data_IF_997746040880
#
_entry.id   IF_997746040880
#
_cell.length_a   1.000
_cell.length_b   1.000
_cell.length_c   1.000
_cell.angle_alpha   90.00
_cell.angle_beta   90.00
_cell.angle_gamma   90.00
#
_symmetry.space_group_name_H-M   'P 1'
#
loop_
_entity.id
_entity.type
_entity.pdbx_description
1 polymer ?
#
# COMPACT_ATOMS: atom_id res chain seq x y z
N UNK A 1 9.47 3.80 7.42
CA UNK A 1 10.23 4.52 8.66
C UNK A 1 11.94 4.12 7.67
N UNK A 2 12.54 5.14 8.26
CA UNK A 2 14.24 5.13 7.26
C UNK A 2 14.85 4.56 8.73
N UNK A 3 14.65 4.13 9.65
CA UNK A 3 15.01 3.92 10.61
C UNK A 3 14.15 2.58 11.40
N UNK A 4 14.98 1.50 11.51
CA UNK A 4 14.25 0.58 12.66
C UNK A 4 13.76 1.09 13.94
N UNK A 5 12.36 0.88 14.26
CA UNK A 5 12.12 1.08 15.73
C UNK A 5 13.07 0.70 16.71
N UNK A 6 13.44 -0.82 16.63
CA UNK A 6 14.58 -1.51 17.56
C UNK A 6 15.73 -1.03 17.65
N UNK A 7 15.97 0.27 17.02
CA UNK A 7 17.26 0.93 17.18
C UNK A 7 17.35 1.76 18.19
N UNK A 8 16.20 1.97 17.87
CA UNK A 8 16.26 3.93 18.54
C UNK A 8 15.95 3.38 20.30
N UNK A 9 17.30 4.55 20.61
CA UNK A 9 17.31 4.28 22.08
C UNK A 9 16.17 5.25 23.32
N UNK A 10 15.95 6.63 22.47
CA UNK A 10 15.33 7.70 22.91
C UNK A 10 15.09 8.69 21.97
N UNK A 11 13.88 9.02 22.08
CA UNK A 11 13.06 10.26 21.67
C UNK A 11 13.05 11.83 21.94
N UNK A 12 13.23 12.66 21.97
CA UNK A 12 13.21 13.97 22.38
C UNK A 12 12.72 14.79 21.60
N UNK A 13 12.04 15.42 21.92
CA UNK A 13 10.91 16.42 21.60
C UNK A 13 11.02 17.94 22.15
N UNK A 14 11.90 18.89 21.41
CA UNK A 14 12.35 20.08 21.89
C UNK A 14 10.79 20.83 20.65
N UNK A 15 10.85 21.93 22.34
CA UNK A 15 9.41 22.69 21.75
C UNK A 15 9.25 23.93 21.99
N UNK A 16 10.64 24.41 23.40
CA UNK A 16 10.72 25.63 23.21
C UNK A 16 11.98 25.98 22.65
N UNK A 17 11.84 27.74 22.86
CA UNK A 17 12.61 29.07 21.51
C UNK A 17 14.01 28.41 22.29
N UNK A 18 14.66 28.05 23.54
CA UNK A 18 15.78 28.06 24.19
C UNK A 18 15.98 26.49 23.58
N UNK A 19 15.82 25.59 23.74
CA UNK A 19 15.92 24.02 23.26
C UNK A 19 16.52 24.10 21.48
N UNK A 20 15.45 24.68 20.75
CA UNK A 20 15.33 24.68 19.36
C UNK A 20 16.44 26.07 18.80
N UNK A 21 16.78 26.95 19.67
CA UNK A 21 17.97 27.43 19.22
C UNK A 21 19.32 27.32 18.81
N UNK A 22 19.83 25.86 18.98
CA UNK A 22 20.91 25.79 18.56
C UNK A 22 20.71 25.11 17.08
N UNK A 23 19.89 24.99 16.69
CA UNK A 23 19.20 24.35 15.46
C UNK A 23 19.08 25.51 14.42
N UNK A 24 19.11 26.84 15.05
CA UNK A 24 19.01 28.28 14.27
C UNK A 24 17.54 28.80 13.58
N UNK A 25 17.44 28.93 12.20
CA UNK A 25 15.81 28.81 11.68
C UNK A 25 14.84 27.08 11.06
N UNK A 26 16.11 26.02 11.13
CA UNK A 26 14.99 25.17 10.81
C UNK A 26 14.54 23.77 12.32
N UNK A 27 15.08 25.10 13.72
CA UNK A 27 14.27 24.29 14.49
C UNK A 27 12.85 25.49 15.03
N UNK A 28 12.69 26.38 13.88
CA UNK A 28 11.05 27.14 14.49
C UNK A 28 10.45 26.59 14.43
N UNK A 29 9.68 25.27 14.33
CA UNK A 29 8.44 24.40 14.40
C UNK A 29 9.02 23.45 15.24
N UNK A 30 10.07 23.38 16.09
CA UNK A 30 10.76 22.40 17.36
C UNK A 30 11.06 21.42 16.36
N UNK A 31 12.13 20.46 17.76
CA UNK A 31 13.17 19.53 17.04
C UNK A 31 12.49 17.99 17.32
N UNK A 32 12.80 17.26 16.64
CA UNK A 32 12.84 15.65 16.93
C UNK A 32 14.13 15.37 17.22
N UNK A 33 14.52 14.95 18.34
CA UNK A 33 15.99 14.36 18.71
C UNK A 33 15.57 12.96 18.69
N UNK A 34 16.39 11.78 17.55
CA UNK A 34 16.05 10.89 17.66
C UNK A 34 17.67 10.23 18.07
N UNK A 35 17.81 9.54 18.94
CA UNK A 35 19.22 9.37 19.73
C UNK A 35 19.32 7.21 19.66
N UNK A 36 20.05 6.48 18.97
CA UNK A 36 20.41 5.57 18.53
C UNK A 36 21.07 4.65 19.12
N UNK A 37 20.79 3.28 19.58
CA UNK A 37 21.73 2.46 20.70
C UNK A 37 22.96 2.37 20.21
N UNK A 38 23.84 2.21 21.16
CA UNK A 38 25.50 2.32 21.10
C UNK A 38 25.69 0.89 22.31
N UNK A 39 27.13 0.74 21.53
CA UNK A 39 27.38 -0.24 22.16
C UNK A 39 28.08 0.80 23.74
N UNK A 40 27.88 -0.20 24.89
CA UNK A 40 28.74 0.09 26.27
C UNK A 40 30.45 0.00 26.56
N UNK A 41 30.93 0.48 27.22
CA UNK A 41 32.10 0.48 27.21
C UNK A 41 32.50 -0.74 28.77
N UNK A 42 33.35 -1.55 28.33
CA UNK A 42 33.69 -2.99 29.25
C UNK A 42 32.35 -4.16 29.22
N UNK A 43 31.72 -4.29 28.12
CA UNK A 43 30.71 -4.65 28.06
C UNK A 43 31.61 -6.19 27.39
N UNK A 44 31.30 -7.74 27.17
CA UNK A 44 31.70 -8.25 26.65
C UNK A 44 30.73 -8.42 25.30
N UNK A 45 31.12 -9.07 23.98
CA UNK A 45 30.13 -9.06 22.59
C UNK A 45 28.91 -10.37 23.05
N UNK A 46 27.63 -9.10 22.82
CA UNK A 46 26.60 -9.05 23.00
C UNK A 46 26.13 -9.54 21.80
N UNK A 47 25.09 -10.55 21.45
CA UNK A 47 24.14 -11.17 20.14
C UNK A 47 22.99 -11.01 20.75
N UNK A 48 22.28 -9.81 20.02
CA UNK A 48 20.68 -10.35 20.37
C UNK A 48 19.94 -10.77 19.19
N UNK A 49 18.86 -11.06 19.25
CA UNK A 49 18.10 -12.13 18.12
C UNK A 49 16.63 -11.77 18.61
N UNK A 50 15.81 -11.01 17.43
CA UNK A 50 14.34 -10.88 17.80
C UNK A 50 13.67 -11.12 16.61
N UNK A 51 12.52 -12.27 17.07
CA UNK A 51 11.68 -12.70 15.71
C UNK A 51 10.70 -12.56 15.93
N UNK A 52 9.70 -11.78 15.38
CA UNK A 52 8.40 -11.32 15.46
C UNK A 52 7.79 -11.85 14.25
N UNK A 53 6.62 -12.81 14.97
CA UNK A 53 5.39 -12.94 13.44
C UNK A 53 4.22 -12.58 13.89
N UNK A 54 3.60 -12.58 12.96
CA UNK A 54 2.21 -11.80 13.11
C UNK A 54 1.45 -12.52 12.38
N UNK A 55 0.13 -11.73 12.24
CA UNK A 55 -0.99 -11.99 10.85
C UNK A 55 -1.60 -10.30 10.90
N UNK A 56 -1.80 -9.99 9.78
CA UNK A 56 -2.67 -8.54 9.58
C UNK A 56 -4.11 -9.06 9.24
N UNK A 57 -4.81 -9.06 10.01
CA UNK A 57 -6.79 -8.90 9.23
C UNK A 57 -7.26 -7.78 9.75
N UNK A 58 -8.63 -7.51 9.30
CA UNK A 58 -9.31 -6.34 9.74
C UNK A 58 -10.13 -6.70 10.98
N UNK A 59 -9.61 -5.92 11.92
CA UNK A 59 -10.59 -6.19 13.17
C UNK A 59 -11.35 -5.12 12.99
N UNK A 60 -11.80 -3.86 12.35
CA UNK A 60 -12.83 -3.20 11.86
C UNK A 60 -14.35 -3.82 11.49
N UNK A 61 -15.59 -3.34 12.37
CA UNK A 61 -16.58 -4.10 11.75
C UNK A 61 -16.84 -3.34 10.03
N UNK A 62 -17.57 -4.47 9.43
CA UNK A 62 -17.89 -3.57 7.67
C UNK A 62 -18.77 -3.42 7.87
N UNK A 63 -19.45 -2.72 7.09
CA UNK A 63 -20.84 -1.97 6.68
C UNK A 63 -22.04 -3.32 7.09
N UNK A 64 -22.95 -3.53 7.30
CA UNK A 64 -24.33 -4.41 6.96
C UNK A 64 -24.59 -3.86 5.78
N UNK A 65 -24.25 -4.81 4.99
CA UNK A 65 -25.01 -5.11 3.36
C UNK A 65 -25.53 -5.94 3.02
N UNK A 66 -26.61 -6.25 2.46
CA UNK A 66 -27.36 -7.27 2.12
C UNK A 66 -25.90 -8.13 1.42
N UNK A 67 -25.96 -9.24 1.60
CA UNK A 67 -24.85 -9.88 1.03
C UNK A 67 -25.99 -11.83 0.42
N UNK A 68 -27.39 -11.73 0.71
CA UNK A 68 -27.88 -13.11 0.36
C UNK A 68 -29.11 -12.26 -1.19
N UNK A 69 -28.20 -12.98 -2.64
CA UNK A 69 -28.73 -12.64 -3.61
C UNK A 69 -30.40 -12.85 -3.58
N UNK A 70 -31.00 -12.88 -2.83
CA UNK A 70 -32.90 -13.80 -2.81
C UNK A 70 -33.36 -12.53 -2.44
N UNK A 71 -32.83 -12.01 -1.25
CA UNK A 71 -32.74 -10.73 -0.34
C UNK A 71 -32.63 -9.46 -1.36
N UNK A 72 -31.66 -9.78 -1.94
CA UNK A 72 -31.30 -8.35 -3.24
C UNK A 72 -32.32 -8.13 -4.21
N UNK A 73 -33.06 -8.95 -4.65
CA UNK A 73 -33.74 -9.25 -5.35
C UNK A 73 -35.18 -8.85 -4.97
N UNK A 74 -36.00 -9.54 -3.67
CA UNK A 74 -36.76 -8.66 -2.82
C UNK A 74 -36.90 -7.59 -2.92
N UNK A 75 -36.35 -6.87 -2.37
CA UNK A 75 -35.63 -5.56 -2.19
C UNK A 75 -35.91 -4.37 -2.91
N UNK A 76 -35.12 -4.63 -4.17
CA UNK A 76 -34.42 -4.19 -5.37
C UNK A 76 -35.77 -4.15 -6.36
N UNK A 77 -36.65 -5.45 -6.29
CA UNK A 77 -38.11 -5.35 -7.36
C UNK A 77 -39.06 -4.38 -5.88
N UNK A 78 -39.10 -4.53 -4.86
CA UNK A 78 -40.06 -3.78 -3.59
C UNK A 78 -39.74 -2.00 -4.56
N UNK A 79 -38.62 -1.80 -4.19
CA UNK A 79 -38.29 -0.51 -4.67
C UNK A 79 -38.47 0.10 -6.11
N UNK A 80 -38.65 -0.57 -7.17
CA UNK A 80 -39.21 -0.33 -8.22
C UNK A 80 -41.06 -0.22 -8.26
N UNK A 81 -41.39 -1.39 -7.77
CA UNK A 81 -42.97 -1.42 -7.20
C UNK A 81 -43.65 -0.03 -6.61
N UNK A 82 -42.77 0.47 -5.92
CA UNK A 82 -43.52 1.97 -4.93
C UNK A 82 -42.67 2.90 -6.24
N UNK A 83 -41.87 2.51 -7.04
CA UNK A 83 -41.52 4.09 -7.59
C UNK A 83 -42.35 3.48 -9.13
N UNK A 84 -43.30 2.76 -9.28
CA UNK A 84 -44.28 2.39 -10.42
C UNK A 84 -45.24 3.46 -10.04
N UNK A 85 -45.63 3.89 -11.32
CA UNK A 85 -46.84 5.00 -11.37
C UNK A 85 -48.09 4.57 -12.38
N UNK A 86 -48.08 3.05 -12.37
CA UNK A 86 -48.75 2.53 -12.82
C UNK A 86 -50.38 2.17 -11.49
N UNK A 87 -51.41 2.60 -12.39
CA UNK A 87 -52.67 2.53 -11.11
C UNK A 87 -53.48 1.19 -10.69
N UNK A 88 -52.61 0.19 -10.95
CA UNK A 88 -53.15 -0.90 -11.04
C UNK A 88 -51.87 -1.95 -9.85
N UNK A 89 -52.45 -2.53 -8.93
CA UNK A 89 -51.28 -3.09 -8.51
C UNK A 89 -50.49 -4.28 -9.06
N UNK A 90 -51.33 -4.96 -10.15
CA UNK A 90 -50.66 -6.11 -10.78
C UNK A 90 -50.16 -5.11 -11.87
N UNK A 91 -50.52 -4.19 -12.39
CA UNK A 91 -49.18 -2.91 -13.36
C UNK A 91 -48.16 -2.75 -12.45
N UNK A 92 -47.80 -2.63 -11.18
CA UNK A 92 -46.90 -2.02 -10.48
C UNK A 92 -45.85 -2.95 -10.29
N UNK A 93 -46.38 -4.54 -9.85
CA UNK A 93 -45.74 -5.50 -10.21
C UNK A 93 -45.00 -5.87 -11.13
N UNK A 94 -45.75 -5.87 -12.86
CA UNK A 94 -45.43 -6.29 -13.85
C UNK A 94 -44.05 -5.56 -14.29
N UNK A 95 -44.32 -4.15 -13.96
CA UNK A 95 -43.26 -3.04 -14.40
C UNK A 95 -41.91 -2.98 -13.66
N UNK A 96 -42.18 -3.59 -11.95
CA UNK A 96 -41.01 -3.84 -11.25
C UNK A 96 -40.24 -5.19 -11.73
N UNK A 97 -41.33 -5.71 -12.02
CA UNK A 97 -40.62 -7.75 -12.66
C UNK A 97 -39.84 -7.21 -14.03
N UNK A 98 -40.05 -6.34 -14.98
CA UNK A 98 -39.95 -6.36 -16.13
C UNK A 98 -38.60 -5.08 -16.26
N UNK A 99 -38.32 -4.39 -15.40
CA UNK A 99 -37.44 -3.64 -15.13
C UNK A 99 -36.59 -4.16 -14.21
N UNK A 100 -36.68 -5.26 -13.25
CA UNK A 100 -35.83 -5.17 -12.50
C UNK A 100 -34.94 -6.92 -13.47
N UNK A 101 -35.76 -7.35 -14.30
CA UNK A 101 -35.30 -9.02 -14.88
C UNK A 101 -34.67 -8.08 -16.28
N UNK A 102 -34.62 -7.38 -16.64
CA UNK A 102 -34.39 -6.08 -18.28
C UNK A 102 -32.78 -5.60 -18.44
N UNK A 103 -32.87 -5.18 -19.25
CA UNK A 103 -31.20 -4.66 -19.58
C UNK A 103 -30.58 -4.13 -18.60
N UNK A 104 -31.32 -2.78 -17.52
CA UNK A 104 -30.69 -1.97 -17.01
C UNK A 104 -30.99 -2.30 -15.57
N UNK A 105 -31.55 -3.80 -15.10
CA UNK A 105 -31.53 -4.17 -14.09
C UNK A 105 -30.70 -5.73 -14.15
N UNK A 106 -31.02 -6.97 -13.87
CA UNK A 106 -29.95 -8.07 -13.66
C UNK A 106 -30.42 -9.19 -15.18
N UNK A 107 -29.45 -8.10 -16.04
CA UNK A 107 -29.63 -9.14 -17.23
C UNK A 107 -29.23 -10.30 -17.51
N UNK A 108 -29.83 -11.08 -18.34
CA UNK A 108 -29.43 -12.37 -18.58
C UNK A 108 -27.73 -13.22 -18.43
N UNK A 109 -26.77 -12.65 -18.39
CA UNK A 109 -25.51 -13.31 -17.79
C UNK A 109 -25.35 -13.24 -16.29
N UNK A 110 -26.45 -12.52 -15.38
CA UNK A 110 -26.14 -12.24 -14.31
C UNK A 110 -27.38 -13.14 -13.59
N UNK A 111 -28.47 -13.51 -14.32
CA UNK A 111 -29.63 -14.56 -13.99
C UNK A 111 -28.75 -16.04 -13.12
N UNK A 112 -28.99 -15.62 -11.91
CA UNK A 112 -28.50 -16.41 -11.22
C UNK A 112 -29.23 -18.17 -11.10
N UNK A 113 -30.53 -17.87 -11.60
CA UNK A 113 -31.55 -19.21 -11.22
C UNK A 113 -31.76 -19.63 -12.49
N UNK A 114 -32.87 -20.87 -12.69
CA UNK A 114 -33.00 -21.26 -13.24
C UNK A 114 -35.06 -21.84 -12.80
N UNK A 115 -35.38 -22.46 -13.50
CA UNK A 115 -36.64 -23.25 -13.48
C UNK A 115 -37.28 -24.43 -13.95
N UNK A 116 -37.23 -25.29 -12.90
CA UNK A 116 -37.59 -26.71 -13.24
C UNK A 116 -39.07 -26.44 -13.26
N UNK A 117 -40.09 -27.34 -14.67
CA UNK A 117 -41.26 -27.14 -14.74
C UNK A 117 -41.62 -28.41 -14.46
N UNK A 118 -42.80 -28.61 -14.12
CA UNK A 118 -43.83 -29.63 -13.53
C UNK A 118 -43.84 -30.78 -14.67
N UNK A 119 -43.49 -30.41 -15.99
CA UNK A 119 -42.86 -31.64 -16.92
C UNK A 119 -41.47 -31.97 -17.10
N UNK A 120 -40.61 -31.59 -16.46
CA UNK A 120 -39.51 -31.64 -15.96
C UNK A 120 -38.44 -30.78 -17.24
N UNK A 121 -38.72 -30.29 -17.82
CA UNK A 121 -38.57 -28.77 -18.68
C UNK A 121 -37.40 -28.19 -17.66
N UNK A 122 -36.34 -27.31 -18.35
CA UNK A 122 -35.69 -26.33 -17.59
C UNK A 122 -35.78 -24.98 -18.07
N UNK A 123 -36.24 -24.27 -17.82
CA UNK A 123 -36.15 -22.72 -18.31
C UNK A 123 -34.96 -22.08 -17.72
N UNK A 124 -33.82 -22.02 -18.52
CA UNK A 124 -32.37 -21.65 -17.80
C UNK A 124 -32.34 -20.36 -17.49
N UNK A 125 -33.53 -19.37 -18.01
CA UNK A 125 -33.73 -17.88 -18.34
C UNK A 125 -34.57 -17.12 -17.56
N UNK A 126 -35.63 -17.44 -16.53
CA UNK A 126 -36.66 -17.18 -16.41
C UNK A 126 -36.37 -15.96 -15.73
N UNK A 127 -37.65 -14.76 -15.88
CA UNK A 127 -37.47 -13.55 -15.63
C UNK A 127 -39.03 -13.53 -15.06
N UNK A 128 -39.05 -12.07 -14.51
CA UNK A 128 -40.55 -11.41 -13.89
C UNK A 128 -41.04 -12.66 -13.03
N UNK A 129 -42.36 -12.34 -13.06
CA UNK A 129 -43.34 -13.04 -12.30
C UNK A 129 -42.93 -14.86 -12.34
N UNK A 130 -41.77 -15.63 -12.97
CA UNK A 130 -41.30 -16.71 -12.68
C UNK A 130 -40.47 -16.54 -11.59
N UNK A 131 -39.64 -15.70 -10.93
CA UNK A 131 -38.38 -15.43 -9.87
C UNK A 131 -39.24 -15.03 -8.85
N UNK A 132 -40.61 -14.03 -8.73
CA UNK A 132 -40.72 -12.82 -7.96
C UNK A 132 -42.57 -12.99 -7.83
N UNK A 133 -43.24 -13.27 -7.14
CA UNK A 133 -44.45 -13.35 -6.85
C UNK A 133 -44.96 -12.20 -6.51
N UNK A 134 -46.35 -11.98 -7.36
CA UNK A 134 -46.95 -10.15 -7.32
C UNK A 134 -46.93 -9.53 -5.87
N UNK A 135 -46.58 -10.36 -4.28
CA UNK A 135 -47.06 -10.10 -3.33
C UNK A 135 -45.23 -9.71 -3.14
N UNK A 136 -43.90 -9.88 -4.14
CA UNK A 136 -42.68 -9.08 -3.70
C UNK A 136 -41.65 -10.63 -3.47
N UNK A 137 -42.02 -11.49 -2.79
CA UNK A 137 -41.76 -12.53 -2.44
C UNK A 137 -40.76 -12.94 -3.84
N UNK A 138 -39.50 -13.86 -3.42
CA UNK A 138 -38.73 -14.68 -3.94
C UNK A 138 -39.56 -16.17 -4.16
N UNK A 139 -39.76 -16.61 -5.07
CA UNK A 139 -40.19 -17.59 -5.21
C UNK A 139 -39.09 -19.02 -4.89
N UNK A 140 -39.42 -20.34 -4.24
CA UNK A 140 -38.93 -21.02 -3.92
C UNK A 140 -39.13 -22.54 -4.52
N UNK A 141 -37.85 -23.44 -4.23
CA UNK A 141 -38.09 -24.64 -4.81
C UNK A 141 -39.28 -25.44 -4.78
N UNK A 142 -40.59 -25.00 -3.85
CA UNK A 142 -41.72 -25.60 -4.11
C UNK A 142 -42.44 -25.17 -5.86
N UNK A 143 -41.76 -24.16 -6.10
CA UNK A 143 -42.55 -22.88 -7.29
C UNK A 143 -41.77 -23.35 -8.74
N UNK A 144 -40.46 -24.30 -8.19
CA UNK A 144 -39.49 -25.52 -9.04
C UNK A 144 -38.47 -24.09 -9.24
N UNK A 145 -38.10 -23.04 -8.59
CA UNK A 145 -36.78 -21.60 -8.98
C UNK A 145 -35.80 -22.87 -7.96
N UNK A 146 -34.91 -22.88 -8.73
CA UNK A 146 -33.28 -23.06 -8.26
C UNK A 146 -32.38 -22.26 -8.58
N UNK A 147 -31.31 -22.75 -8.24
CA UNK A 147 -30.26 -21.81 -8.67
C UNK A 147 -29.36 -22.92 -9.84
N UNK A 148 -28.98 -21.92 -11.21
CA UNK A 148 -27.88 -22.65 -12.08
C UNK A 148 -26.60 -23.38 -11.47
N UNK A 149 -26.38 -23.80 -11.97
CA UNK A 149 -24.87 -24.91 -11.11
C UNK A 149 -24.25 -24.29 -10.61
N UNK A 150 -23.58 -24.43 -9.64
CA UNK A 150 -22.47 -23.77 -9.42
C UNK A 150 -22.99 -22.15 -8.42
N UNK A 151 -24.24 -21.45 -9.19
CA UNK A 151 -24.64 -20.03 -8.96
C UNK A 151 -24.69 -20.11 -7.42
N UNK A 152 -25.10 -21.22 -6.07
CA UNK A 152 -25.68 -20.51 -5.49
C UNK A 152 -24.08 -20.87 -4.71
N UNK A 153 -22.85 -21.12 -5.17
CA UNK A 153 -21.45 -20.26 -3.91
C UNK A 153 -20.48 -19.43 -4.69
N UNK A 154 -21.32 -18.70 -5.08
CA UNK A 154 -19.96 -17.39 -5.39
C UNK A 154 -19.19 -16.96 -4.38
N UNK A 155 -18.16 -16.64 -5.02
CA UNK A 155 -16.76 -16.32 -4.02
C UNK A 155 -17.66 -14.42 -4.03
N UNK A 156 -17.60 -14.05 -2.43
CA UNK A 156 -17.71 -13.08 -2.09
C UNK A 156 -16.82 -11.98 -2.89
N UNK A 157 -17.37 -11.03 -3.15
CA UNK A 157 -15.96 -9.51 -3.51
C UNK A 157 -15.42 -9.50 -2.10
N UNK A 158 -16.06 -9.69 -1.18
CA UNK A 158 -14.61 -9.53 -0.03
C UNK A 158 -13.96 -10.06 0.46
N UNK A 159 -14.33 -11.46 0.22
CA UNK A 159 -13.22 -12.42 0.13
C UNK A 159 -12.34 -12.59 -1.04
N UNK A 160 -12.87 -12.08 -2.03
CA UNK A 160 -12.03 -11.68 -3.36
C UNK A 160 -10.97 -10.79 -3.15
N UNK A 161 -11.16 -10.02 -2.36
CA UNK A 161 -10.29 -8.60 -1.83
C UNK A 161 -9.32 -8.39 -0.60
N UNK A 162 -10.11 -9.04 0.45
CA UNK A 162 -9.38 -9.24 1.58
C UNK A 162 -8.89 -10.26 2.06
N UNK A 163 -8.04 -10.40 2.93
CA UNK A 163 -7.00 -11.78 3.00
C UNK A 163 -6.62 -11.41 4.71
N UNK A 164 -6.19 -12.56 5.46
CA UNK A 164 -5.06 -12.49 6.51
C UNK A 164 -3.74 -12.34 5.73
N UNK A 165 -3.21 -11.44 6.13
CA UNK A 165 -1.95 -11.15 5.72
C UNK A 165 -0.77 -11.66 6.54
N UNK A 166 0.32 -11.77 6.05
CA UNK A 166 1.39 -12.47 7.24
C UNK A 166 2.21 -11.38 7.39
N UNK A 167 2.89 -11.20 8.59
CA UNK A 167 3.80 -10.12 9.15
C UNK A 167 5.50 -11.05 9.68
N UNK A 168 6.39 -10.74 9.27
CA UNK A 168 7.97 -11.48 9.91
C UNK A 168 8.01 -10.12 10.21
N UNK A 169 9.20 -9.74 11.51
CA UNK A 169 9.99 -8.94 11.91
C UNK A 169 11.16 -9.98 12.19
N UNK A 170 12.51 -9.88 11.66
CA UNK A 170 13.63 -10.14 12.31
C UNK A 170 14.63 -9.31 12.43
N UNK A 171 15.10 -9.27 13.81
CA UNK A 171 16.73 -8.16 13.67
C UNK A 171 17.24 -9.01 14.65
N UNK A 172 18.94 -9.02 14.21
CA UNK A 172 19.97 -8.97 15.00
C UNK A 172 20.86 -7.77 15.27
N UNK A 173 21.16 -8.09 16.39
CA UNK A 173 21.66 -7.02 17.22
C UNK A 173 23.26 -7.31 17.22
N UNK A 174 24.41 -6.56 17.39
CA UNK A 174 25.15 -7.25 18.02
C UNK A 174 25.86 -5.98 18.94
N UNK A 175 26.71 -5.78 19.77
CA UNK A 175 26.74 -4.45 20.45
C UNK A 175 28.28 -5.32 21.15
N UNK A 176 28.85 -4.12 21.97
CA UNK A 176 30.09 -5.02 22.90
C UNK A 176 31.14 -3.26 23.22
N UNK A 177 31.94 -3.58 23.31
CA UNK A 177 32.97 -2.55 23.62
C UNK A 177 33.90 -2.76 24.72
N UNK A 178 35.37 -1.88 24.57
CA UNK A 178 36.05 -1.91 25.60
C UNK A 178 36.05 -0.19 25.75
N UNK A 179 37.21 -0.08 27.18
CA UNK A 179 37.42 1.59 27.12
C UNK A 179 37.69 2.44 26.33
N UNK A 180 38.27 1.86 25.37
CA UNK A 180 38.76 2.81 24.12
C UNK A 180 37.65 2.60 22.49
N UNK A 181 37.06 1.69 22.46
CA UNK A 181 35.95 1.68 21.37
C UNK A 181 35.17 1.10 21.79
N UNK A 182 33.69 1.54 21.51
CA UNK A 182 32.31 0.45 21.39
C UNK A 182 31.58 0.40 20.43
N UNK A 183 31.09 -0.65 19.68
CA UNK A 183 30.21 -0.74 19.05
C UNK A 183 28.68 -1.50 19.14
N UNK A 184 28.08 -0.79 18.17
CA UNK A 184 26.23 -0.70 18.12
C UNK A 184 26.14 -1.74 16.36
N UNK A 185 26.02 -2.86 16.10
CA UNK A 185 25.45 -2.88 14.91
C UNK A 185 24.46 -4.12 14.45
N UNK A 186 23.31 -3.39 13.95
CA UNK A 186 21.77 -3.96 13.48
C UNK A 186 21.54 -4.50 11.98
N UNK A 187 21.35 -5.74 11.96
CA UNK A 187 20.41 -6.09 10.55
C UNK A 187 19.34 -6.76 10.69
N UNK A 188 18.29 -6.17 10.12
CA UNK A 188 16.97 -5.74 10.63
C UNK A 188 16.78 -6.61 8.76
N UNK A 189 15.38 -7.34 9.20
CA UNK A 189 14.53 -7.78 7.82
C UNK A 189 12.88 -7.87 8.20
N UNK A 190 12.55 -7.05 7.54
CA UNK A 190 10.83 -6.91 8.12
C UNK A 190 10.05 -7.27 6.40
N UNK A 191 9.24 -8.80 6.57
CA UNK A 191 8.18 -8.71 5.63
C UNK A 191 6.97 -8.36 6.18
N UNK A 192 5.82 -7.74 5.56
CA UNK A 192 4.63 -6.91 5.79
C UNK A 192 3.36 -7.09 4.73
N UNK A 193 2.36 -8.64 4.97
CA UNK A 193 1.63 -8.14 3.83
C UNK A 193 0.27 -7.87 4.46
N UNK A 194 -0.21 -6.82 4.25
CA UNK A 194 -1.54 -6.21 4.20
C UNK A 194 -3.01 -7.09 3.90
N UNK A 195 -3.86 -6.92 4.84
CA UNK A 195 -5.16 -7.84 4.66
C UNK A 195 -5.79 -6.97 2.86
N UNK A 196 -5.67 -6.17 2.54
CA UNK A 196 -5.64 -5.78 1.57
C UNK A 196 -5.20 -6.41 0.22
N UNK A 197 -5.65 -7.42 -0.69
CA UNK A 197 -4.44 -7.91 -1.72
C UNK A 197 -4.06 -7.22 -2.62
N UNK A 198 -2.45 -7.23 -2.63
CA UNK A 198 -1.87 -6.41 -3.61
C UNK A 198 -1.00 -5.78 -2.56
N UNK A 199 -1.28 -5.53 -1.17
CA UNK A 199 -0.05 -4.59 -0.39
C UNK A 199 0.95 -5.35 -0.01
N UNK A 200 1.37 -5.01 -0.05
CA UNK A 200 3.31 -5.64 0.02
C UNK A 200 4.02 -4.15 0.83
N UNK A 201 4.84 -4.91 1.98
CA UNK A 201 5.65 -4.11 1.96
C UNK A 201 7.14 -4.67 2.56
N UNK A 202 8.50 -5.24 1.83
CA UNK A 202 9.60 -5.64 2.25
C UNK A 202 10.32 -4.21 2.67
N UNK A 203 11.53 -4.92 3.68
CA UNK A 203 12.10 -3.49 4.41
C UNK A 203 13.15 -4.81 4.99
N UNK A 204 14.80 -4.68 4.40
CA UNK A 204 16.12 -4.56 4.96
C UNK A 204 16.83 -3.64 5.55
N UNK A 205 17.51 -3.51 6.48
CA UNK A 205 18.00 -2.80 7.63
C UNK A 205 19.57 -3.01 7.79
N UNK A 206 20.47 -2.06 7.39
CA UNK A 206 21.20 -2.37 8.41
C UNK A 206 22.15 -1.15 9.08
N UNK A 207 22.75 -0.99 10.19
CA UNK A 207 22.90 -0.26 10.92
C UNK A 207 24.38 -0.31 11.61
N UNK A 208 25.51 0.82 11.76
CA UNK A 208 26.42 0.58 12.59
C UNK A 208 26.91 1.97 12.88
N UNK A 209 27.26 1.44 14.39
CA UNK A 209 27.58 2.67 15.43
C UNK A 209 28.55 1.99 16.26
N UNK A 210 29.78 3.37 16.03
CA UNK A 210 31.21 3.11 16.47
C UNK A 210 31.62 4.06 16.97
N UNK A 211 31.60 4.18 18.46
CA UNK A 211 32.17 5.34 19.48
C UNK A 211 33.59 4.88 19.77
N UNK A 212 34.78 5.84 19.31
CA UNK A 212 36.35 5.24 19.77
C UNK A 212 37.29 6.73 20.32
N UNK A 213 37.89 6.31 21.16
CA UNK A 213 38.66 7.64 22.26
C UNK A 213 39.87 6.94 22.32
N UNK A 214 40.86 6.81 21.04
CA UNK A 214 42.54 6.35 20.92
C UNK A 214 43.08 6.81 22.12
N UNK A 215 42.97 8.56 22.09
CA UNK A 215 44.07 9.61 22.93
C UNK A 215 42.95 10.17 23.83
N UNK A 216 43.55 10.68 25.44
CA UNK A 216 43.03 11.44 25.85
C UNK A 216 42.45 12.72 25.35
N UNK A 217 42.95 13.25 24.04
CA UNK A 217 42.70 14.80 23.64
C UNK A 217 42.13 14.30 21.76
N UNK A 218 41.78 13.14 21.78
CA UNK A 218 40.63 12.80 20.38
C UNK A 218 39.68 11.55 21.08
N UNK A 219 38.81 11.64 20.81
CA UNK A 219 37.30 11.14 20.74
C UNK A 219 37.01 11.48 19.45
N UNK A 220 35.99 10.42 19.08
CA UNK A 220 34.74 10.53 17.43
C UNK A 220 34.35 9.12 17.74
N UNK A 221 33.48 9.24 16.71
CA UNK A 221 32.10 8.09 16.25
C UNK A 221 32.14 8.46 14.74
N UNK A 222 31.59 7.19 14.25
CA UNK A 222 30.85 6.64 12.77
C UNK A 222 29.58 6.28 13.25
N UNK A 223 28.78 6.60 12.53
CA UNK A 223 27.38 6.15 12.62
C UNK A 223 27.20 5.93 10.99
N UNK A 224 26.61 5.08 10.61
CA UNK A 224 26.31 4.02 8.82
C UNK A 224 24.91 3.52 8.82
N UNK A 225 23.81 3.90 8.09
CA UNK A 225 22.79 3.20 8.11
C UNK A 225 22.47 3.09 6.73
N UNK A 226 21.63 1.85 6.49
CA UNK A 226 21.50 1.58 5.12
C UNK A 226 19.96 0.85 4.76
N UNK A 227 18.98 1.21 4.24
CA UNK A 227 17.79 0.75 4.03
C UNK A 227 17.12 0.78 2.75
N UNK A 228 17.08 -0.63 2.51
CA UNK A 228 16.14 -0.95 1.23
C UNK A 228 14.98 -1.07 1.79
N UNK A 229 13.96 -0.62 0.67
CA UNK A 229 12.33 -1.34 0.76
C UNK A 229 11.69 -1.21 -0.46
N UNK A 230 10.73 -2.32 -0.59
CA UNK A 230 10.15 -2.37 -1.29
C UNK A 230 8.45 -2.31 -0.78
N UNK A 231 7.54 -1.50 -1.87
CA UNK A 231 6.35 -1.50 -1.57
C UNK A 231 5.48 -1.51 -2.55
N UNK A 232 4.87 -2.61 -2.47
CA UNK A 232 3.56 -2.53 -3.34
C UNK A 232 2.28 -2.17 -3.11
N UNK A 233 1.84 -0.80 -3.14
CA UNK A 233 0.57 -0.19 -3.09
C UNK A 233 -0.70 -0.79 -3.92
N UNK A 234 -1.54 -1.25 -3.50
CA UNK A 234 -3.20 -1.68 -3.63
C UNK A 234 -3.74 -0.03 -3.99
N UNK A 235 -4.23 -0.03 -5.27
CA UNK A 235 -5.26 1.05 -5.59
C UNK A 235 -5.86 1.17 -4.45
N UNK A 236 -5.92 2.19 -3.93
CA UNK A 236 -7.00 2.58 -3.27
C UNK A 236 -7.57 4.20 -2.99
N UNK A 237 -8.96 4.62 -3.36
CA UNK A 237 -9.24 5.57 -3.78
C UNK A 237 -11.06 5.87 -3.39
N UNK A 238 -11.02 6.74 -3.02
CA UNK A 238 -12.98 6.94 -2.93
C UNK A 238 -13.73 7.32 -4.38
N UNK A 239 -13.27 6.24 -5.20
CA UNK A 239 -13.65 5.70 -6.54
C UNK A 239 -14.38 4.48 -6.38
N UNK A 240 -15.08 3.88 -8.07
CA UNK A 240 -15.33 2.18 -7.90
C UNK A 240 -14.28 1.16 -7.92
N UNK A 241 -13.06 2.45 -8.93
CA UNK A 241 -11.95 1.23 -8.57
C UNK A 241 -10.89 1.12 -7.45
N UNK A 242 -11.32 1.55 -6.15
CA UNK A 242 -11.45 1.19 -4.97
C UNK A 242 -11.70 0.03 -4.47
N UNK A 243 -11.44 -1.44 -3.84
CA UNK A 243 -11.66 -2.60 -3.73
C UNK A 243 -12.84 -2.11 -2.54
N UNK A 244 -12.00 -0.98 -1.70
CA UNK A 244 -13.18 -0.71 -0.55
C UNK A 244 -14.32 -0.22 -0.85
N UNK A 245 -14.49 0.63 -1.95
CA UNK A 245 -15.71 0.82 -2.33
C UNK A 245 -16.75 0.04 -3.05
N UNK A 246 -15.97 -0.74 -3.68
CA UNK A 246 -16.69 -1.45 -4.78
C UNK A 246 -17.74 -2.59 -3.69
N UNK A 247 -16.63 -3.38 -2.71
CA UNK A 247 -17.75 -4.24 -1.83
C UNK A 247 -18.43 -3.67 -1.34
N UNK A 248 -18.67 -2.86 -1.15
CA UNK A 248 -19.48 -2.06 0.19
C UNK A 248 -21.08 -2.00 -1.31
N UNK A 249 -20.94 -1.45 -2.23
CA UNK A 249 -21.72 -1.02 -3.17
C UNK A 249 -22.07 -2.10 -4.11
N UNK A 250 -21.57 -2.78 -4.37
CA UNK A 250 -21.68 -4.33 -5.67
C UNK A 250 -22.84 -4.95 -5.19
N UNK A 251 -24.19 -5.02 -5.99
CA UNK A 251 -25.25 -6.35 -5.42
C UNK A 251 -24.27 -7.99 -5.70
N UNK A 252 -25.03 -8.47 -4.66
CA UNK A 252 -24.63 -10.50 -4.54
C UNK A 252 -25.11 -10.73 -5.84
N UNK A 253 -25.81 -10.80 -6.67
CA UNK A 253 -26.32 -10.86 -8.19
C UNK A 253 -24.77 -11.09 -9.01
N UNK A 254 -24.21 -9.93 -8.76
CA UNK A 254 -23.33 -9.99 -9.86
C UNK A 254 -21.61 -10.42 -9.45
N UNK A 255 -21.20 -11.62 -10.05
CA UNK A 255 -19.64 -12.36 -9.75
C UNK A 255 -18.36 -11.50 -9.65
N UNK A 256 -17.80 -11.92 -9.07
CA UNK A 256 -16.27 -11.66 -9.38
C UNK A 256 -15.71 -12.49 -10.48
N UNK A 257 -16.13 -13.76 -10.97
CA UNK A 257 -15.98 -14.19 -11.93
C UNK A 257 -16.32 -14.73 -13.04
N UNK A 258 -16.37 -14.74 -13.98
CA UNK A 258 -17.27 -15.49 -15.25
C UNK A 258 -17.34 -17.05 -15.12
N UNK A 259 -18.56 -17.72 -15.14
CA UNK A 259 -18.62 -18.96 -14.92
C UNK A 259 -19.33 -19.51 -16.32
N UNK A 260 -19.24 -20.84 -16.59
CA UNK A 260 -19.35 -21.89 -17.19
C UNK A 260 -20.79 -22.31 -16.82
N UNK A 261 -21.73 -23.03 -17.76
CA UNK A 261 -23.21 -23.21 -17.25
C UNK A 261 -23.44 -24.31 -16.76
N UNK A 262 -21.93 -24.91 -16.74
CA UNK A 262 -21.71 -26.29 -15.46
C UNK A 262 -21.32 -24.99 -14.13
N UNK A 263 -21.36 -24.61 -13.66
CA UNK A 263 -20.66 -23.61 -12.79
C UNK A 263 -19.55 -23.72 -12.19
N UNK A 264 -18.42 -24.12 -12.97
CA UNK A 264 -17.03 -24.11 -13.24
C UNK A 264 -16.83 -22.09 -13.79
N UNK A 265 -15.57 -21.89 -12.83
CA UNK A 265 -14.62 -20.69 -13.42
C UNK A 265 -14.05 -20.70 -14.65
N UNK A 266 -14.83 -19.93 -15.67
CA UNK A 266 -14.33 -19.46 -17.18
C UNK A 266 -12.84 -19.79 -16.79
N UNK A 267 -11.57 -20.32 -17.90
CA UNK A 267 -10.92 -19.73 -18.32
C UNK A 267 -10.25 -18.26 -19.37
N UNK A 268 -9.82 -17.45 -19.45
CA UNK A 268 -9.46 -16.10 -19.98
C UNK A 268 -8.47 -16.38 -20.58
N UNK A 269 -8.59 -16.61 -22.36
CA UNK A 269 -8.50 -16.97 -23.18
C UNK A 269 -6.68 -15.75 -23.14
N UNK A 270 -6.74 -14.78 -22.51
CA UNK A 270 -5.61 -14.00 -22.87
C UNK A 270 -4.59 -14.25 -21.77
N UNK A 271 -5.49 -14.51 -20.46
CA UNK A 271 -4.45 -14.59 -19.35
C UNK A 271 -3.88 -16.07 -18.70
N UNK A 272 -4.72 -17.14 -19.86
CA UNK A 272 -4.77 -18.43 -18.97
C UNK A 272 -5.60 -18.67 -17.51
N UNK A 273 -5.58 -17.73 -16.81
CA UNK A 273 -5.61 -17.34 -15.76
C UNK A 273 -7.68 -17.42 -15.48
N UNK A 274 -8.07 -17.70 -14.28
CA UNK A 274 -9.28 -17.47 -14.03
C UNK A 274 -10.53 -15.93 -14.51
N UNK A 275 -11.00 -16.01 -15.73
CA UNK A 275 -12.01 -14.79 -16.09
C UNK A 275 -12.81 -13.79 -15.07
N UNK A 276 -12.21 -12.62 -14.72
CA UNK A 276 -12.93 -12.01 -14.15
C UNK A 276 -13.93 -11.19 -14.72
N UNK A 277 -14.99 -11.19 -14.21
CA UNK A 277 -16.43 -10.14 -14.82
C UNK A 277 -16.01 -8.89 -14.67
N UNK A 278 -15.80 -7.98 -15.78
CA UNK A 278 -15.46 -6.27 -15.82
C UNK A 278 -17.03 -6.19 -15.95
N UNK A 279 -17.88 -6.60 -16.27
CA UNK A 279 -19.42 -6.09 -16.42
C UNK A 279 -19.71 -5.78 -17.49
N UNK A 280 -19.43 -6.20 -19.16
CA UNK A 280 -18.94 -6.03 -20.32
C UNK A 280 -19.71 -6.97 -21.16
N UNK A 281 -20.75 -6.91 -21.74
CA UNK A 281 -21.30 -8.09 -22.45
C UNK A 281 -21.39 -7.50 -23.99
N UNK A 282 -21.69 -8.20 -25.16
CA UNK A 282 -22.04 -7.59 -26.27
C UNK A 282 -23.73 -7.08 -26.16
N UNK A 283 -23.84 -5.66 -26.29
CA UNK A 283 -24.80 -5.24 -26.19
C UNK A 283 -25.25 -4.41 -25.04
N UNK A 284 -24.76 -4.46 -23.58
CA UNK A 284 -24.91 -3.80 -22.55
C UNK A 284 -23.60 -4.38 -21.60
N UNK A 285 -23.73 -3.53 -20.28
CA UNK A 285 -22.61 -3.60 -19.44
C UNK A 285 -23.79 -4.18 -18.23
N UNK A 286 -22.66 -4.06 -16.97
CA UNK A 286 -23.67 -4.25 -15.94
C UNK A 286 -24.23 -2.72 -15.48
N UNK A 287 -25.13 -2.67 -14.85
CA UNK A 287 -25.80 -1.85 -14.30
C UNK A 287 -24.62 -0.66 -13.75
N UNK A 288 -24.08 -1.37 -12.72
CA UNK A 288 -23.24 -0.98 -11.88
C UNK A 288 -21.83 -1.58 -11.45
N UNK A 289 -20.57 -0.45 -11.85
CA UNK A 289 -19.62 -0.61 -12.29
C UNK A 289 -18.73 -1.63 -13.38
N UNK A 290 -19.40 -0.75 -14.49
CA UNK A 290 -19.19 -1.55 -15.85
C UNK A 290 -17.96 -1.47 -16.07
N UNK A 291 -17.17 -2.40 -17.11
CA UNK A 291 -15.76 -1.72 -17.04
C UNK A 291 -14.65 -2.31 -16.10
N UNK A 292 -15.14 -2.08 -14.70
CA UNK A 292 -14.51 -2.35 -13.33
C UNK A 292 -14.36 -3.51 -12.93
N UNK A 293 -13.56 -4.23 -12.48
CA UNK A 293 -13.72 -5.25 -11.53
C UNK A 293 -11.70 -5.19 -10.93
N UNK A 294 -12.10 -4.63 -9.38
CA UNK A 294 -11.22 -4.48 -8.70
C UNK A 294 -10.02 -5.60 -7.78
N UNK A 295 -10.74 -6.63 -8.17
CA UNK A 295 -10.00 -8.16 -7.76
C UNK A 295 -8.97 -8.20 -8.87
N UNK A 296 -9.60 -8.67 -10.39
CA UNK A 296 -9.09 -8.10 -11.50
C UNK A 296 -7.75 -7.39 -11.30
N UNK A 297 -7.99 -6.04 -11.81
CA UNK A 297 -6.87 -5.28 -11.68
C UNK A 297 -6.19 -5.15 -10.24
N UNK A 298 -6.09 -5.48 -9.24
CA UNK A 298 -5.20 -5.81 -8.19
C UNK A 298 -4.44 -6.99 -8.69
N UNK A 299 -4.83 -7.70 -9.05
CA UNK A 299 -4.27 -9.14 -9.71
C UNK A 299 -2.86 -8.89 -10.74
N UNK A 300 -3.64 -7.57 -11.90
CA UNK A 300 -2.99 -7.36 -12.94
C UNK A 300 -2.11 -6.11 -13.02
N UNK A 301 -2.56 -5.26 -12.24
CA UNK A 301 -2.19 -3.58 -11.92
C UNK A 301 -0.75 -3.87 -11.17
N UNK A 302 0.21 -2.99 -11.21
CA UNK A 302 1.30 -3.08 -9.98
C UNK A 302 1.62 -1.48 -10.02
N UNK A 303 1.74 -0.84 -8.84
CA UNK A 303 1.99 0.00 -7.97
C UNK A 303 2.89 -0.15 -7.57
N UNK A 304 4.59 0.16 -7.57
CA UNK A 304 5.42 -0.30 -6.81
C UNK A 304 6.33 0.45 -6.44
N UNK A 305 6.80 0.53 -5.49
CA UNK A 305 8.05 1.90 -4.68
C UNK A 305 9.13 1.08 -4.12
N UNK A 306 10.19 1.46 -5.14
CA UNK A 306 11.72 0.93 -4.42
C UNK A 306 12.58 2.04 -4.32
N UNK A 307 12.59 1.73 -2.81
CA UNK A 307 13.49 2.78 -1.84
C UNK A 307 15.03 2.52 -1.77
N UNK A 308 15.83 3.44 -1.87
CA UNK A 308 17.16 2.96 -1.00
C UNK A 308 17.39 4.49 -0.35
N UNK A 309 18.29 4.46 0.96
CA UNK A 309 18.02 5.29 2.26
C UNK A 309 19.86 5.15 2.49
N UNK A 310 20.80 5.66 2.41
CA UNK A 310 21.89 5.98 2.94
C UNK A 310 21.82 6.79 3.86
N UNK A 311 22.40 6.32 5.00
CA UNK A 311 22.92 7.43 6.21
C UNK A 311 24.15 7.56 6.45
N UNK A 312 25.36 8.49 6.35
CA UNK A 312 26.82 8.12 7.15
C UNK A 312 27.15 9.47 7.85
N UNK A 313 27.11 9.21 8.77
CA UNK A 313 27.87 10.18 9.40
C UNK A 313 28.98 10.16 10.49
N UNK A 314 29.44 11.14 11.30
CA UNK A 314 30.98 11.04 12.13
C UNK A 314 30.60 12.55 13.26
N UNK A 315 31.53 12.18 14.17
CA UNK A 315 32.13 13.54 14.34
C UNK A 315 33.58 13.18 15.70
N UNK A 316 34.32 14.08 15.04
CA UNK A 316 35.91 14.65 15.72
C UNK A 316 35.70 15.38 16.39
N UNK A 317 36.33 15.20 17.59
CA UNK A 317 36.55 16.05 19.59
C UNK A 317 37.94 16.13 19.13
N UNK A 318 38.93 16.87 19.15
CA UNK A 318 40.01 17.56 19.71
C UNK A 318 40.08 18.16 20.69
N UNK A 319 41.02 17.77 21.49
CA UNK A 319 40.51 18.67 23.20
C UNK A 319 42.49 19.06 23.16
N UNK A 320 42.41 20.25 22.54
CA UNK A 320 43.83 21.29 22.65
C UNK A 320 44.45 21.47 23.60
N UNK A 321 43.58 21.91 24.41
CA UNK A 321 43.82 22.25 26.09
C UNK A 321 42.77 22.05 26.93
N UNK A 322 43.24 22.74 28.09
CA UNK A 322 42.25 21.62 29.33
C UNK A 322 40.54 22.23 29.29
N UNK A 323 40.56 23.92 28.85
CA UNK A 323 39.74 24.29 28.69
C UNK A 323 38.90 24.31 26.76
N UNK A 324 39.97 23.93 25.86
CA UNK A 324 39.87 24.28 24.83
C UNK A 324 39.30 23.26 23.60
N UNK A 325 37.92 22.93 23.23
CA UNK A 325 38.34 22.04 21.88
C UNK A 325 37.78 22.36 20.77
N UNK A 326 37.83 21.67 19.24
CA UNK A 326 37.22 21.81 18.17
C UNK A 326 36.04 20.09 18.42
N UNK A 327 34.84 20.35 17.34
CA UNK A 327 34.53 19.34 17.10
C UNK A 327 33.97 19.42 15.64
N UNK A 328 34.19 18.80 15.10
CA UNK A 328 33.81 18.54 13.26
C UNK A 328 33.11 17.70 13.15
N UNK A 329 32.04 17.73 12.52
CA UNK A 329 31.12 16.63 12.60
C UNK A 329 30.44 16.94 11.00
N UNK A 330 30.16 15.38 10.43
CA UNK A 330 29.97 15.29 8.75
C UNK A 330 29.05 14.50 8.82
N UNK A 331 27.81 14.89 8.19
CA UNK A 331 26.44 13.95 7.32
C UNK A 331 26.39 14.10 6.44
N UNK A 332 25.91 13.12 5.33
CA UNK A 332 25.32 12.94 4.26
C UNK A 332 24.42 11.68 4.78
N UNK A 333 23.17 12.03 4.01
CA UNK A 333 22.13 11.73 3.64
C UNK A 333 21.66 11.57 2.19
N UNK A 334 21.22 10.35 1.71
CA UNK A 334 20.79 9.92 0.33
C UNK A 334 19.46 9.19 0.36
N UNK A 335 18.53 9.77 -0.94
CA UNK A 335 17.45 8.92 -1.14
C UNK A 335 17.09 8.56 -2.05
N UNK A 336 17.17 7.20 -2.75
CA UNK A 336 16.92 7.51 -4.06
C UNK A 336 15.99 6.24 -4.21
N UNK A 337 14.46 6.81 -4.86
CA UNK A 337 13.07 5.96 -5.04
C UNK A 337 12.85 6.00 -6.26
N UNK A 338 12.15 5.22 -6.87
CA UNK A 338 11.45 4.69 -7.95
C UNK A 338 10.46 4.12 -7.73
N UNK A 339 9.47 4.67 -8.41
CA UNK A 339 8.06 4.80 -8.36
C UNK A 339 7.44 4.24 -9.30
N UNK A 340 7.13 2.90 -9.88
CA UNK A 340 6.30 2.38 -11.09
C UNK A 340 4.48 2.09 -11.03
N UNK A 341 3.87 2.51 -11.65
CA UNK A 341 2.34 1.91 -11.99
C UNK A 341 2.28 1.61 -13.21
N UNK A 342 1.64 0.46 -13.18
CA UNK A 342 1.50 -0.62 -14.64
C UNK A 342 0.08 -0.73 -14.48
N UNK A 343 -0.68 0.00 -15.73
CA UNK A 343 -2.11 -0.19 -15.89
C UNK A 343 -2.33 -1.22 -16.78
N UNK A 344 -2.63 -2.99 -16.66
CA UNK A 344 -2.61 -4.17 -17.49
C UNK A 344 -3.53 -3.84 -18.49
N UNK A 345 -3.18 -4.20 -20.07
CA UNK A 345 -3.23 -4.47 -21.04
C UNK A 345 -4.40 -5.28 -21.45
N UNK A 346 -5.27 -6.30 -20.50
CA UNK A 346 -6.01 -7.24 -20.61
C UNK A 346 -7.32 -6.33 -19.92
N UNK A 347 -7.41 -5.71 -19.39
CA UNK A 347 -9.18 -5.37 -19.07
C UNK A 347 -8.81 -3.91 -18.71
N UNK A 348 -9.62 -3.28 -17.83
CA UNK A 348 -10.04 -2.29 -17.26
C UNK A 348 -9.86 -0.52 -18.08
N UNK A 349 -9.37 0.29 -17.15
CA UNK A 349 -9.21 1.69 -17.56
C UNK A 349 -7.90 1.94 -18.93
N UNK A 350 -7.09 0.86 -18.98
CA UNK A 350 -6.09 0.73 -20.30
C UNK A 350 -6.24 -0.20 -21.08
N UNK A 351 -7.45 -1.04 -21.26
CA UNK A 351 -7.67 -2.32 -22.33
C UNK A 351 -7.29 -2.46 -23.37
N UNK A 352 -7.03 -2.91 -23.88
CA UNK A 352 -6.38 -3.21 -25.19
C UNK A 352 -5.28 -2.25 -25.73
N UNK A 353 -4.24 -1.86 -24.47
CA UNK A 353 -3.32 -0.92 -25.03
C UNK A 353 -1.69 -1.08 -23.56
N UNK A 354 -2.81 -0.80 -22.37
CA UNK A 354 -1.84 -0.57 -21.02
C UNK A 354 -0.83 0.46 -21.01
N UNK A 355 -0.45 0.81 -20.08
CA UNK A 355 0.07 2.15 -19.48
C UNK A 355 1.04 1.67 -18.16
N UNK A 356 2.36 2.31 -18.75
CA UNK A 356 3.07 1.98 -17.94
C UNK A 356 3.75 4.12 -17.64
N UNK A 357 3.85 4.26 -16.03
CA UNK A 357 4.58 5.61 -15.85
C UNK A 357 5.46 5.19 -14.68
N UNK A 358 6.30 5.83 -14.92
CA UNK A 358 8.20 5.87 -14.03
C UNK A 358 8.16 6.91 -13.54
N UNK A 359 8.57 7.00 -12.36
CA UNK A 359 8.95 8.37 -11.41
C UNK A 359 10.49 7.97 -10.72
N UNK A 360 11.70 8.67 -11.19
CA UNK A 360 12.88 8.67 -10.26
C UNK A 360 12.69 9.73 -9.44
N UNK A 361 13.17 9.84 -8.17
CA UNK A 361 13.65 10.76 -6.91
C UNK A 361 14.76 10.61 -6.22
N UNK A 362 15.46 11.73 -6.41
CA UNK A 362 16.88 11.16 -6.04
C UNK A 362 17.33 12.78 -4.99
N UNK A 363 17.26 12.41 -3.36
CA UNK A 363 17.55 13.43 -2.80
C UNK A 363 19.14 13.68 -2.15
N UNK A 364 19.97 14.16 -2.03
CA UNK A 364 21.07 14.53 -1.34
C UNK A 364 21.26 15.73 -0.62
N UNK A 365 21.87 14.86 0.69
CA UNK A 365 22.22 16.37 1.68
C UNK A 365 23.23 16.14 2.50
N UNK A 366 24.29 16.36 2.85
CA UNK A 366 25.38 16.97 2.85
C UNK A 366 25.55 18.12 3.83
N UNK A 367 26.01 17.69 5.41
CA UNK A 367 26.09 19.02 6.41
C UNK A 367 27.45 18.35 6.67
N UNK A 368 27.94 19.65 6.46
CA UNK A 368 29.65 19.89 7.80
C UNK A 368 29.73 21.15 8.59
N UNK A 369 30.15 20.38 9.71
CA UNK A 369 29.78 21.34 10.81
C UNK A 369 31.51 21.62 11.78
N UNK A 370 32.39 22.51 12.26
CA UNK A 370 33.06 22.97 12.97
C UNK A 370 32.57 23.76 14.28
N UNK A 371 33.00 23.46 15.71
CA UNK A 371 32.05 23.79 16.42
C UNK A 371 33.66 24.05 17.31
N UNK A 372 34.44 25.16 17.49
CA UNK A 372 35.13 25.63 18.32
C UNK A 372 34.80 25.97 19.84
N UNK A 373 34.84 25.65 21.03
CA UNK A 373 34.02 25.32 22.23
C UNK A 373 35.48 25.79 23.50
N UNK A 374 34.72 26.91 24.11
CA UNK A 374 35.96 27.57 25.24
C UNK A 374 34.88 26.73 26.64
N UNK A 375 35.51 26.46 27.37
CA UNK A 375 35.41 26.17 29.10
C UNK A 375 36.08 26.21 29.97
N UNK A 376 35.50 27.28 30.46
CA UNK A 376 36.41 27.85 31.75
C UNK A 376 36.01 28.06 33.43
N UNK A 377 36.19 27.09 34.35
CA UNK A 377 35.31 27.45 35.89
C UNK A 377 36.66 27.83 36.10
N UNK A 378 36.29 29.03 36.71
CA UNK A 378 37.71 29.92 37.41
C UNK A 378 36.77 30.43 38.79
N UNK A 379 36.38 29.72 40.41
CA UNK A 379 36.14 29.89 41.10
C UNK A 379 34.59 29.19 41.09
N UNK A 380 33.71 30.10 41.30
CA UNK A 380 32.14 30.01 41.44
C UNK A 380 31.81 30.73 39.84
N UNK A 381 32.60 31.28 39.27
CA UNK A 381 32.52 31.76 37.77
C UNK A 381 32.55 30.37 36.80
N UNK A 382 31.53 29.91 35.81
CA UNK A 382 31.60 29.02 34.92
C UNK A 382 31.52 30.23 33.13
N UNK A 383 32.68 30.23 32.72
CA UNK A 383 32.44 31.02 31.25
C UNK A 383 32.40 29.95 30.25
N UNK A 384 31.41 29.85 29.49
CA UNK A 384 31.20 29.47 28.12
C UNK A 384 31.35 30.16 26.92
N UNK A 385 32.42 29.67 26.04
CA UNK A 385 31.91 30.60 24.49
C UNK A 385 31.91 29.26 23.88
N UNK A 386 31.13 29.72 22.55
CA UNK A 386 30.99 29.05 20.95
C UNK A 386 31.29 29.97 20.16
N UNK A 387 31.88 29.40 19.00
CA UNK A 387 31.85 29.53 17.51
C UNK A 387 31.97 28.65 16.61
N UNK A 388 31.05 28.71 15.56
CA UNK A 388 30.56 27.82 15.03
C UNK A 388 30.29 28.22 13.60
N UNK A 389 30.92 26.99 12.30
CA UNK A 389 30.82 27.40 10.94
C UNK A 389 29.96 26.23 10.40
N UNK A 390 28.96 26.22 9.68
CA UNK A 390 28.28 25.11 8.88
C UNK A 390 27.93 25.12 7.68
N UNK A 391 27.91 23.78 6.84
CA UNK A 391 27.83 24.38 5.46
C UNK A 391 26.62 23.08 5.37
N UNK A 392 25.80 23.27 4.19
CA UNK A 392 24.99 22.45 3.84
C UNK A 392 24.48 22.65 2.88
N UNK A 393 24.80 21.23 1.79
CA UNK A 393 24.78 21.24 0.33
C UNK A 393 23.23 20.20 0.30
N UNK A 394 22.03 20.95 -0.46
CA UNK A 394 21.12 20.02 -0.64
C UNK A 394 21.10 19.52 -2.08
N UNK A 395 20.60 18.47 -2.73
CA UNK A 395 19.83 18.91 -4.11
C UNK A 395 19.08 17.80 -4.23
N UNK A 396 17.96 17.77 -5.12
CA UNK A 396 17.16 16.90 -5.21
C UNK A 396 16.96 17.05 -6.69
N UNK A 397 16.98 15.97 -7.41
CA UNK A 397 16.11 15.62 -9.06
C UNK A 397 15.41 14.56 -9.21
N UNK A 398 14.63 15.04 -9.95
CA UNK A 398 13.25 13.82 -10.29
C UNK A 398 13.22 13.37 -11.86
N UNK A 399 12.49 12.66 -12.22
CA UNK A 399 12.56 12.16 -13.33
C UNK A 399 11.76 11.05 -14.03
N UNK A 400 10.24 12.13 -14.69
CA UNK A 400 9.06 11.20 -14.87
C UNK A 400 8.80 10.50 -16.35
N UNK A 401 8.41 9.91 -16.23
CA UNK A 401 8.01 9.17 -17.87
C UNK A 401 6.91 8.36 -17.82
N UNK A 402 6.16 8.31 -18.81
CA UNK A 402 5.35 7.54 -18.72
C UNK A 402 4.69 7.17 -20.36
N UNK A 403 4.66 6.10 -20.56
CA UNK A 403 4.53 5.39 -21.37
C UNK A 403 3.18 4.16 -22.13
N UNK A 404 2.42 4.08 -23.22
CA UNK A 404 1.22 3.54 -23.95
C UNK A 404 1.99 2.56 -24.32
N UNK A 405 0.97 1.52 -25.15
CA UNK A 405 0.59 0.07 -25.90
C UNK A 405 2.30 -0.89 -25.18
N UNK A 406 2.08 -1.37 -23.96
CA UNK A 406 2.87 -2.12 -23.85
C UNK A 406 2.66 -3.34 -24.34
N UNK A 407 4.04 -3.99 -24.36
CA UNK A 407 4.94 -4.91 -25.41
C UNK A 407 4.45 -6.52 -24.36
N UNK A 408 5.02 -6.70 -23.30
CA UNK A 408 4.55 -7.58 -22.06
C UNK A 408 4.11 -7.18 -21.17
N UNK A 409 2.50 -8.06 -21.09
CA UNK A 409 2.15 -7.63 -20.36
C UNK A 409 1.93 -8.42 -18.52
N UNK A 410 2.77 -9.43 -19.04
CA UNK A 410 3.24 -9.58 -17.70
C UNK A 410 4.56 -10.33 -17.30
N UNK A 411 5.13 -10.76 -16.33
CA UNK A 411 6.65 -10.30 -16.49
C UNK A 411 7.36 -9.80 -14.92
N UNK A 412 9.11 -10.03 -15.64
CA UNK A 412 9.84 -8.91 -14.85
C UNK A 412 10.11 -7.79 -15.06
N UNK A 413 9.56 -7.53 -16.65
CA UNK A 413 9.55 -6.15 -17.28
C UNK A 413 9.07 -4.96 -17.34
N UNK A 414 7.43 -5.58 -16.35
CA UNK A 414 6.25 -4.87 -16.62
C UNK A 414 6.44 -3.52 -15.75
N UNK A 415 7.22 -3.21 -15.23
CA UNK A 415 7.70 -2.12 -14.68
C UNK A 415 9.22 -1.02 -14.84
N UNK A 416 9.15 -1.68 -16.60
CA UNK A 416 9.76 -0.78 -16.87
C UNK A 416 9.47 0.11 -18.06
N UNK A 417 9.98 1.60 -18.20
CA UNK A 417 9.58 1.88 -19.69
C UNK A 417 9.84 1.56 -20.71
N UNK A 418 10.88 0.63 -21.13
CA UNK A 418 11.19 0.15 -21.99
C UNK A 418 10.34 -0.70 -22.57
N UNK A 419 8.86 -1.65 -21.76
CA UNK A 419 8.04 -2.54 -21.98
C UNK A 419 6.91 -1.71 -23.23
N UNK A 420 6.52 -0.32 -23.19
CA UNK A 420 6.12 0.47 -23.81
C UNK A 420 6.23 0.99 -24.78
N UNK A 421 5.71 1.43 -26.12
CA UNK A 421 6.12 1.69 -27.50
C UNK A 421 5.71 3.10 -27.29
N UNK A 422 4.89 3.68 -27.02
CA UNK A 422 4.48 5.31 -27.08
C UNK A 422 4.56 6.00 -26.17
N UNK A 423 5.05 7.17 -25.96
CA UNK A 423 5.47 7.96 -25.52
C UNK A 423 4.31 8.89 -25.19
N UNK A 424 4.05 8.84 -24.15
CA UNK A 424 3.03 9.98 -23.51
C UNK A 424 3.72 10.92 -22.83
N UNK A 425 4.78 10.98 -22.08
CA UNK A 425 5.06 12.12 -20.92
C UNK A 425 6.67 11.64 -20.59
N UNK A 426 7.33 12.59 -20.86
CA UNK A 426 8.82 12.52 -20.04
C UNK A 426 9.40 13.95 -19.93
N UNK A 427 9.55 14.19 -18.72
CA UNK A 427 10.01 15.42 -17.98
C UNK A 427 11.06 14.87 -16.57
N UNK A 428 11.54 16.04 -16.56
CA UNK A 428 12.92 16.20 -14.88
C UNK A 428 12.91 17.25 -14.99
N UNK A 429 13.18 17.67 -13.44
CA UNK A 429 13.60 18.69 -12.84
C UNK A 429 15.36 18.43 -11.96
N UNK A 430 15.73 19.28 -11.76
CA UNK A 430 16.97 19.17 -10.71
C UNK A 430 17.41 20.58 -9.95
N UNK A 431 17.12 20.45 -8.30
CA UNK A 431 17.19 21.83 -7.71
C UNK A 431 17.90 21.08 -6.65
N UNK A 432 19.30 22.37 -6.47
CA UNK A 432 19.94 22.43 -6.07
C UNK A 432 20.27 23.66 -4.80
N UNK A 433 20.26 23.22 -3.37
CA UNK A 433 20.79 24.45 -2.28
C UNK A 433 22.10 24.21 -1.47
#
# INVERSE_FOLDING_TARGET
STIDPGDIASTTILKDATATSLYGSRGANGVIVITTKKGASGEEGRIDVDIKYGANMRMLPMYDVITDPQEFVEMAWMSLYNASSRATESGKAKDASDMLFGPKGIPEPYNLWQVVNADGSINTNPKGTLLIGNNGKFLGAEDGVQYKPGMNNLLSWRDAIFRVGQKLDATVKISGGTEKTTYYTSIGYLKDEGYYIGSTYDRFTVRSNVDFKPKKWLKGNVNMAYTYSNQNRAGQGDNMNSGFVYVNQMAPVFPVFLYNADGTIQIDPKTGGNAYDYGMFEGYGRPFGSGINPAGSLRYDRDNIVQHYVMAGGSLEFKFYKDLKLIVNANLQYRGAKESEFTNSYYGDAGGIGRIAVEQNEQLWITAQQLLEYNKTLNEHSIRAMIGHETQVARTSWTYGSKSHVAVPEGENTLELGNAIQNTTITSATNAT
#
